data_IF_823133913720
#
_entry.id   IF_823133913720
#
_cell.length_a   1.000
_cell.length_b   1.000
_cell.length_c   1.000
_cell.angle_alpha   90.00
_cell.angle_beta   90.00
_cell.angle_gamma   90.00
#
_symmetry.space_group_name_H-M   'P 1'
#
loop_
_entity.id
_entity.type
_entity.pdbx_description
1 polymer ?
#
# COMPACT_ATOMS: atom_id res chain seq x y z
N UNK A 1 13.26 -16.31 38.78
CA UNK A 1 13.87 -15.05 37.75
C UNK A 1 13.09 -14.72 36.81
N UNK A 2 13.31 -15.97 35.59
CA UNK A 2 12.35 -15.23 34.35
C UNK A 2 11.13 -14.93 34.38
N UNK A 3 10.49 -16.23 35.13
CA UNK A 3 9.26 -15.86 35.51
C UNK A 3 8.62 -14.87 36.42
N UNK A 4 9.35 -14.30 37.31
CA UNK A 4 8.96 -13.14 38.07
C UNK A 4 8.97 -12.07 37.30
N UNK A 5 9.92 -11.63 36.51
CA UNK A 5 10.00 -11.07 35.35
C UNK A 5 9.23 -10.48 34.34
N UNK A 6 9.01 -11.75 33.95
CA UNK A 6 7.84 -11.66 33.01
C UNK A 6 6.36 -11.66 33.80
N UNK A 7 5.85 -12.09 34.82
CA UNK A 7 4.97 -11.48 35.65
C UNK A 7 4.67 -9.99 36.23
N UNK A 8 5.98 -9.33 36.73
CA UNK A 8 6.31 -7.71 36.56
C UNK A 8 5.87 -7.22 35.33
N UNK A 9 6.77 -7.71 34.13
CA UNK A 9 6.74 -6.58 32.64
C UNK A 9 4.39 -7.18 32.70
N UNK A 10 4.09 -7.97 32.67
CA UNK A 10 2.76 -8.10 32.68
C UNK A 10 1.57 -7.57 33.40
N UNK A 11 2.46 -7.33 34.33
CA UNK A 11 1.58 -6.41 35.39
C UNK A 11 2.08 -5.06 35.23
N UNK A 12 2.84 -4.68 35.03
CA UNK A 12 3.45 -3.17 34.97
C UNK A 12 2.87 -2.21 33.27
N UNK A 13 2.79 -3.38 32.01
CA UNK A 13 2.35 -2.70 31.29
C UNK A 13 1.10 -2.05 31.16
N UNK A 14 0.58 -0.89 31.13
CA UNK A 14 -0.60 -0.47 31.18
C UNK A 14 -1.28 -0.48 30.04
N UNK A 15 -2.91 -1.16 29.94
CA UNK A 15 -3.87 -0.42 28.45
C UNK A 15 -3.71 0.78 27.93
N UNK A 16 -3.85 1.42 29.32
CA UNK A 16 -3.89 3.09 29.13
C UNK A 16 -2.56 3.62 28.55
N UNK A 17 -1.44 3.22 28.88
CA UNK A 17 0.01 3.66 28.49
C UNK A 17 0.07 2.87 26.66
N UNK A 18 -0.35 2.13 26.24
CA UNK A 18 -0.67 1.44 24.99
C UNK A 18 -1.81 2.65 24.06
N UNK A 19 -2.68 2.52 25.13
CA UNK A 19 -3.65 3.43 23.89
C UNK A 19 -3.20 5.06 23.71
N UNK A 20 -2.51 5.21 24.83
CA UNK A 20 -2.59 7.11 24.99
C UNK A 20 -1.28 7.56 23.67
N UNK A 21 -0.24 6.13 23.42
CA UNK A 21 0.82 5.98 22.56
C UNK A 21 0.28 5.76 21.69
N UNK A 22 -0.85 5.06 21.07
CA UNK A 22 -1.25 4.67 19.96
C UNK A 22 -1.97 5.81 19.05
N UNK A 23 -2.62 6.88 20.42
CA UNK A 23 -3.38 8.00 20.11
C UNK A 23 -2.04 8.72 19.62
N UNK A 24 -1.13 9.05 19.91
CA UNK A 24 0.08 9.50 19.18
C UNK A 24 0.43 9.46 18.08
N UNK A 25 0.74 7.98 18.21
CA UNK A 25 1.00 7.39 16.80
C UNK A 25 -0.12 7.71 15.38
N UNK A 26 -0.87 7.36 15.37
CA UNK A 26 -2.29 7.37 14.80
C UNK A 26 -3.16 8.71 14.77
N UNK A 27 -3.08 9.32 15.29
CA UNK A 27 -3.86 10.60 15.67
C UNK A 27 -3.25 11.98 15.10
N UNK A 28 -1.90 11.89 14.78
CA UNK A 28 -0.80 12.79 13.87
C UNK A 28 -1.70 13.02 12.66
N UNK A 29 -0.65 13.64 12.21
CA UNK A 29 -0.07 13.71 10.45
C UNK A 29 -0.48 12.42 9.87
N UNK A 30 -0.20 12.22 8.84
CA UNK A 30 0.04 11.11 7.79
C UNK A 30 1.77 11.06 7.70
N UNK A 31 2.71 9.88 8.29
CA UNK A 31 3.71 9.40 8.22
C UNK A 31 4.49 8.66 7.49
N UNK A 32 4.35 9.06 5.90
CA UNK A 32 4.74 7.79 5.08
C UNK A 32 6.31 8.05 5.62
N UNK A 33 7.26 7.25 5.15
CA UNK A 33 8.75 6.91 5.15
C UNK A 33 9.21 8.62 4.65
N UNK A 34 10.32 9.31 4.70
CA UNK A 34 10.80 10.30 4.39
C UNK A 34 9.97 11.70 4.69
N UNK A 35 8.70 11.77 5.17
CA UNK A 35 7.89 12.88 5.65
C UNK A 35 8.48 13.36 7.03
N UNK A 36 7.94 14.49 7.13
CA UNK A 36 8.21 15.33 8.44
C UNK A 36 7.52 14.82 9.37
N UNK A 37 6.27 13.90 9.13
CA UNK A 37 5.39 13.37 9.89
C UNK A 37 6.24 12.42 10.60
N UNK A 38 7.17 11.70 9.52
CA UNK A 38 7.88 10.38 10.39
C UNK A 38 8.71 10.96 11.09
N UNK A 39 9.31 12.06 10.64
CA UNK A 39 10.75 12.71 11.56
C UNK A 39 10.11 12.88 13.13
N UNK A 40 8.83 13.96 12.58
CA UNK A 40 8.13 14.15 14.19
C UNK A 40 7.77 12.81 15.36
N UNK A 41 7.16 12.15 14.98
CA UNK A 41 7.35 10.71 15.66
C UNK A 41 8.91 10.31 15.86
N UNK A 42 9.98 10.18 15.21
CA UNK A 42 11.25 9.74 15.39
C UNK A 42 11.96 10.82 16.58
N UNK A 43 11.14 11.63 16.50
CA UNK A 43 11.73 13.09 17.59
C UNK A 43 10.85 12.07 19.15
N UNK A 44 9.47 12.19 18.59
CA UNK A 44 8.80 11.44 19.78
C UNK A 44 9.92 10.19 20.69
N UNK A 45 9.74 9.22 19.62
CA UNK A 45 10.55 8.01 20.13
C UNK A 45 11.60 8.41 21.21
N UNK A 46 12.61 9.11 20.22
CA UNK A 46 13.90 9.21 21.08
C UNK A 46 13.56 10.01 22.57
N UNK A 47 12.85 10.85 22.52
CA UNK A 47 12.70 11.47 23.75
C UNK A 47 12.21 10.36 24.69
N UNK A 48 11.22 9.46 24.36
CA UNK A 48 10.55 8.43 24.98
C UNK A 48 11.59 7.85 25.90
N UNK A 49 12.62 7.38 24.85
CA UNK A 49 13.67 6.10 25.38
C UNK A 49 14.87 6.77 25.76
N UNK A 50 14.58 7.80 26.17
CA UNK A 50 15.83 8.59 26.99
C UNK A 50 14.99 9.08 28.67
N UNK A 51 13.63 9.61 28.11
CA UNK A 51 12.81 9.60 29.78
C UNK A 51 13.24 8.37 30.66
N UNK A 52 12.97 7.20 29.66
CA UNK A 52 12.85 5.86 30.48
C UNK A 52 13.84 4.89 30.65
N UNK A 53 15.59 6.07 30.69
CA UNK A 53 16.85 5.45 31.06
C UNK A 53 17.33 4.65 30.38
N UNK A 54 16.97 4.70 28.78
CA UNK A 54 18.05 3.89 27.80
C UNK A 54 19.03 4.52 27.94
N UNK A 55 20.33 3.50 28.05
CA UNK A 55 22.07 4.10 28.49
C UNK A 55 22.45 4.67 27.30
N UNK A 56 21.93 4.74 25.86
CA UNK A 56 22.63 4.41 24.19
C UNK A 56 21.27 4.94 23.92
N UNK A 57 20.91 6.18 22.71
CA UNK A 57 19.88 6.16 22.00
C UNK A 57 20.33 7.75 21.28
N UNK A 58 20.46 6.98 20.03
CA UNK A 58 21.14 7.66 18.75
C UNK A 58 20.47 7.70 17.07
N UNK A 59 20.16 8.79 17.10
CA UNK A 59 19.68 8.63 15.40
C UNK A 59 20.58 8.27 14.78
N UNK A 60 20.08 6.88 13.51
CA UNK A 60 20.94 6.55 12.86
C UNK A 60 20.34 6.95 11.09
N UNK A 61 20.80 7.84 10.34
CA UNK A 61 20.49 8.37 9.06
C UNK A 61 21.04 7.59 7.94
N UNK A 62 19.96 6.98 6.84
CA UNK A 62 20.28 6.58 5.38
C UNK A 62 19.74 7.48 4.70
N UNK A 63 20.57 7.58 3.81
CA UNK A 63 19.84 8.24 2.36
C UNK A 63 19.23 6.83 1.05
N UNK A 64 18.30 7.09 1.13
CA UNK A 64 17.54 5.62 0.15
C UNK A 64 16.50 6.19 -1.15
N UNK A 65 16.71 5.87 -1.98
CA UNK A 65 15.75 5.55 -3.39
C UNK A 65 14.04 5.76 -2.69
N UNK A 66 13.49 6.49 -2.27
CA UNK A 66 11.83 6.22 -2.10
C UNK A 66 11.15 6.63 -2.81
N UNK A 67 10.10 5.53 -3.25
CA UNK A 67 9.24 5.64 -4.36
C UNK A 67 8.33 7.00 -3.77
N UNK A 68 8.39 7.86 -4.92
CA UNK A 68 7.66 9.13 -4.65
C UNK A 68 6.36 8.73 -6.06
N UNK A 69 5.12 8.57 -4.48
CA UNK A 69 3.60 9.27 -4.93
C UNK A 69 3.31 9.94 -6.03
N UNK A 70 2.24 9.91 -6.44
CA UNK A 70 1.53 11.51 -7.07
C UNK A 70 1.62 12.54 -6.09
N UNK A 71 2.10 13.66 -6.11
CA UNK A 71 1.26 14.89 -5.09
C UNK A 71 0.31 14.74 -4.99
N UNK A 72 -0.11 15.63 -3.61
CA UNK A 72 -1.58 16.03 -2.89
C UNK A 72 -2.00 16.89 -3.91
N UNK A 73 -1.74 17.64 -4.68
CA UNK A 73 -2.82 18.68 -5.47
C UNK A 73 -2.51 18.17 -7.23
N UNK A 74 -2.47 16.81 -7.51
CA UNK A 74 -2.42 16.13 -8.77
C UNK A 74 -1.35 16.71 -9.73
N UNK A 75 -1.27 15.86 -10.82
CA UNK A 75 -2.25 15.53 -11.10
C UNK A 75 -2.37 13.85 -10.34
N UNK A 76 -3.12 13.39 -10.19
CA UNK A 76 -3.30 11.55 -9.96
C UNK A 76 -3.62 10.80 -10.61
N UNK A 77 -2.92 9.47 -10.26
CA UNK A 77 -2.65 8.23 -11.34
C UNK A 77 -4.68 8.09 -11.13
N UNK A 78 -5.14 7.42 -12.68
CA UNK A 78 -6.71 7.22 -12.56
C UNK A 78 -6.70 5.57 -13.41
N UNK A 79 -7.86 5.29 -13.65
CA UNK A 79 -8.27 4.17 -14.37
C UNK A 79 -9.45 4.92 -14.90
N UNK A 80 -9.40 4.64 -16.90
CA UNK A 80 -10.80 5.07 -17.28
C UNK A 80 -11.05 3.57 -17.98
N UNK A 81 -12.85 3.73 -17.64
CA UNK A 81 -13.06 2.64 -18.70
C UNK A 81 -13.88 3.31 -20.04
N UNK A 82 -13.68 2.89 -21.36
CA UNK A 82 -14.77 3.80 -22.44
C UNK A 82 -15.61 2.65 -23.11
N UNK A 83 -16.07 2.91 -24.26
CA UNK A 83 -16.68 2.21 -25.03
C UNK A 83 -15.86 1.83 -25.69
N UNK A 84 -16.01 0.89 -26.74
CA UNK A 84 -15.25 -0.18 -27.20
C UNK A 84 -14.20 0.58 -28.66
N UNK A 85 -14.85 1.57 -29.23
CA UNK A 85 -13.98 2.73 -29.84
C UNK A 85 -13.10 3.89 -29.33
N UNK A 86 -12.72 3.73 -28.48
CA UNK A 86 -12.40 4.72 -27.13
C UNK A 86 -13.14 5.88 -27.27
N UNK A 87 -14.10 6.16 -27.62
CA UNK A 87 -14.75 7.71 -28.21
C UNK A 87 -15.51 8.17 -26.76
N UNK A 88 -16.08 7.53 -25.87
CA UNK A 88 -16.31 7.85 -24.74
C UNK A 88 -16.00 7.08 -23.47
N UNK A 89 -16.21 8.17 -22.73
CA UNK A 89 -15.90 7.61 -21.08
C UNK A 89 -16.62 7.26 -20.49
N UNK A 90 -16.84 6.00 -20.31
CA UNK A 90 -17.89 5.23 -19.26
C UNK A 90 -17.56 5.17 -18.00
N UNK A 91 -16.78 5.41 -17.45
CA UNK A 91 -16.11 5.53 -15.87
C UNK A 91 -14.53 6.37 -15.99
N UNK A 92 -14.37 6.66 -14.59
CA UNK A 92 -13.43 7.15 -14.73
C UNK A 92 -13.16 7.06 -12.66
N UNK A 93 -11.98 6.34 -12.51
CA UNK A 93 -11.85 6.10 -11.27
C UNK A 93 -10.38 6.70 -10.87
N UNK A 94 -10.12 7.56 -9.45
CA UNK A 94 -8.88 7.83 -8.79
C UNK A 94 -8.93 7.37 -7.68
N UNK A 95 -8.16 6.92 -7.38
CA UNK A 95 -7.91 5.67 -6.18
C UNK A 95 -7.32 6.98 -4.77
N UNK A 96 -7.82 6.83 -4.23
CA UNK A 96 -7.52 7.77 -3.11
C UNK A 96 -7.95 7.46 -1.63
N UNK A 97 -7.19 7.87 -0.55
CA UNK A 97 -7.12 7.48 1.11
C UNK A 97 -7.95 8.43 1.35
N UNK A 98 -8.72 8.50 2.04
CA UNK A 98 -9.57 9.67 3.32
C UNK A 98 -8.69 9.72 4.72
N UNK A 99 -7.90 10.54 5.03
CA UNK A 99 -7.31 10.95 6.01
C UNK A 99 -8.51 11.26 7.31
N UNK A 100 -8.39 11.13 8.28
CA UNK A 100 -9.85 11.94 9.48
C UNK A 100 -8.76 12.97 9.61
N UNK A 101 -9.64 14.06 9.57
CA UNK A 101 -9.48 15.60 9.67
C UNK A 101 -9.48 15.63 11.41
N UNK A 102 -8.26 16.54 11.92
CA UNK A 102 -7.20 16.54 13.14
C UNK A 102 -8.83 17.00 13.90
N UNK A 103 -9.44 16.66 14.87
CA UNK A 103 -10.65 17.02 15.95
C UNK A 103 -9.22 17.48 16.83
N UNK A 104 -8.81 18.98 17.58
CA UNK A 104 -8.37 19.43 18.05
C UNK A 104 -8.48 18.54 19.42
N UNK A 105 -9.82 18.11 20.12
CA UNK A 105 -10.25 17.82 21.43
C UNK A 105 -10.26 16.12 21.20
N UNK A 106 -9.92 16.14 21.97
CA UNK A 106 -9.85 14.38 22.73
C UNK A 106 -11.48 13.19 23.01
N UNK A 107 -11.88 13.93 21.55
CA UNK A 107 -13.13 12.97 21.56
C UNK A 107 -13.30 12.24 20.57
N UNK A 108 -13.94 10.48 20.98
CA UNK A 108 -13.95 10.01 19.10
C UNK A 108 -13.63 10.43 17.90
N UNK A 109 -12.90 10.06 17.50
CA UNK A 109 -12.76 10.31 15.58
C UNK A 109 -13.85 9.57 15.06
N UNK A 110 -14.65 10.99 14.94
CA UNK A 110 -15.74 10.43 13.98
C UNK A 110 -15.25 10.68 12.44
N UNK A 111 -15.24 9.75 11.83
CA UNK A 111 -15.01 10.03 10.37
C UNK A 111 -15.87 10.63 9.49
N UNK A 112 -16.32 11.57 9.54
CA UNK A 112 -17.74 11.90 9.36
C UNK A 112 -16.92 13.33 8.42
N UNK A 113 -17.45 12.49 6.70
CA UNK A 113 -16.97 12.70 5.80
C UNK A 113 -16.83 14.29 5.02
N UNK A 114 -17.33 14.90 5.79
CA UNK A 114 -17.98 16.35 5.43
C UNK A 114 -16.39 17.57 5.20
N UNK A 115 -14.71 16.76 5.87
CA UNK A 115 -13.94 18.29 5.63
C UNK A 115 -12.42 16.46 5.97
N UNK A 116 -12.86 16.21 4.80
CA UNK A 116 -11.38 15.14 4.81
C UNK A 116 -10.39 15.45 3.81
N UNK A 117 -9.30 15.74 4.22
CA UNK A 117 -8.06 15.54 3.22
C UNK A 117 -7.88 14.06 2.39
N UNK A 118 -7.80 14.27 1.05
CA UNK A 118 -8.17 12.86 0.19
C UNK A 118 -6.40 13.15 -0.20
N UNK A 119 -5.55 11.70 0.05
CA UNK A 119 -4.24 10.99 -0.50
C UNK A 119 -4.37 10.26 -1.51
N UNK A 120 -3.50 10.46 -2.49
CA UNK A 120 -3.99 9.87 -3.58
C UNK A 120 -2.90 8.43 -2.91
N UNK A 121 -3.37 6.96 -3.39
CA UNK A 121 -3.05 5.81 -3.56
C UNK A 121 -2.01 5.62 -4.79
N UNK A 122 -1.04 4.64 -4.80
CA UNK A 122 0.18 4.47 -5.79
C UNK A 122 0.02 3.01 -5.35
N UNK A 123 1.19 2.22 -6.38
CA UNK A 123 2.18 1.13 -6.05
C UNK A 123 3.32 1.33 -5.88
N UNK A 124 4.12 1.48 -5.33
CA UNK A 124 5.09 1.83 -4.63
C UNK A 124 6.47 1.04 -5.89
N UNK A 125 7.07 2.35 -6.38
CA UNK A 125 8.15 1.25 -7.58
C UNK A 125 7.38 0.99 -8.53
N UNK A 126 6.27 0.98 -9.07
CA UNK A 126 5.64 1.12 -10.17
C UNK A 126 6.24 2.04 -11.26
N UNK A 127 6.30 1.75 -12.55
CA UNK A 127 6.69 2.78 -13.62
C UNK A 127 5.57 3.42 -13.83
N UNK A 128 6.06 5.19 -13.88
CA UNK A 128 5.01 6.34 -14.60
C UNK A 128 4.68 5.50 -16.04
N UNK A 129 3.67 5.71 -16.74
CA UNK A 129 3.22 5.37 -18.02
C UNK A 129 1.22 5.24 -18.01
N UNK A 130 1.33 5.28 -19.29
CA UNK A 130 -0.31 4.75 -19.81
C UNK A 130 -0.50 3.35 -20.35
N UNK A 131 -1.29 2.70 -20.01
CA UNK A 131 -1.92 1.61 -20.96
C UNK A 131 -3.26 1.58 -21.55
N UNK A 132 -3.34 1.69 -22.43
CA UNK A 132 -5.04 1.08 -23.00
C UNK A 132 -4.83 -0.40 -23.58
N UNK A 133 -5.86 -0.83 -23.10
CA UNK A 133 -6.61 -2.08 -23.84
C UNK A 133 -7.78 -2.89 -23.11
N UNK A 134 -7.86 -3.95 -23.56
CA UNK A 134 -9.30 -4.90 -22.92
C UNK A 134 -8.40 -5.79 -21.68
N UNK A 135 -9.23 -5.70 -20.47
CA UNK A 135 -8.96 -6.17 -19.22
C UNK A 135 -9.19 -7.56 -19.33
N UNK A 136 -8.19 -7.87 -18.63
CA UNK A 136 -8.81 -9.35 -18.17
C UNK A 136 -8.73 -9.41 -16.97
N UNK A 137 -9.47 -10.42 -15.82
CA UNK A 137 -9.43 -10.58 -14.84
C UNK A 137 -8.84 -12.54 -14.19
N UNK A 138 -7.32 -12.43 -13.87
CA UNK A 138 -6.64 -13.31 -13.40
C UNK A 138 -6.99 -13.95 -11.55
N UNK A 139 -8.23 -13.66 -10.97
CA UNK A 139 -8.51 -14.13 -9.79
C UNK A 139 -6.80 -13.53 -9.07
N UNK A 140 -5.92 -14.58 -8.17
CA UNK A 140 -5.00 -13.50 -7.06
C UNK A 140 -3.67 -13.50 -8.39
N UNK A 141 -3.50 -14.00 -9.05
CA UNK A 141 -2.53 -14.08 -10.42
C UNK A 141 -1.62 -14.69 -9.35
N UNK A 142 -1.67 -15.92 -9.07
CA UNK A 142 -1.16 -17.02 -8.86
C UNK A 142 -0.23 -17.83 -10.35
N UNK A 143 0.63 -18.27 -9.78
CA UNK A 143 1.10 -19.44 -10.89
C UNK A 143 0.30 -20.44 -11.39
N UNK A 144 -0.87 -20.93 -10.33
CA UNK A 144 -1.88 -21.81 -10.83
C UNK A 144 -3.03 -20.92 -11.60
N UNK A 145 -3.39 -19.91 -11.01
CA UNK A 145 -4.28 -19.44 -11.47
C UNK A 145 -4.52 -18.73 -13.09
N UNK A 146 -3.05 -18.72 -13.47
CA UNK A 146 -2.42 -18.16 -14.80
C UNK A 146 -2.60 -19.46 -15.76
N UNK A 147 -1.81 -20.90 -14.85
CA UNK A 147 -1.63 -21.73 -15.91
C UNK A 147 -3.66 -22.32 -16.01
N UNK A 148 -4.58 -22.58 -15.05
CA UNK A 148 -6.07 -22.30 -15.39
C UNK A 148 -6.56 -21.37 -16.16
N UNK A 149 -6.03 -20.51 -16.00
CA UNK A 149 -6.77 -19.27 -17.27
C UNK A 149 -5.94 -20.11 -18.58
N UNK A 150 -5.35 -20.34 -18.70
CA UNK A 150 -4.63 -20.72 -19.98
C UNK A 150 -5.11 -21.98 -20.61
N UNK A 151 -5.66 -23.19 -19.51
CA UNK A 151 -6.37 -24.45 -19.77
C UNK A 151 -7.60 -23.79 -19.91
N UNK A 152 -8.27 -22.74 -19.39
CA UNK A 152 -9.49 -22.46 -20.16
C UNK A 152 -9.88 -21.74 -21.16
N UNK A 153 -8.55 -21.46 -21.61
CA UNK A 153 -8.93 -20.41 -23.22
C UNK A 153 -8.34 -21.84 -24.00
N UNK A 154 -7.85 -23.23 -23.95
CA UNK A 154 -7.54 -23.70 -24.64
C UNK A 154 -6.58 -23.60 -25.38
N UNK A 155 -5.15 -22.64 -24.62
CA UNK A 155 -4.22 -22.56 -24.92
C UNK A 155 -3.10 -23.82 -25.45
N UNK A 156 -2.78 -23.82 -26.47
CA UNK A 156 -1.83 -24.95 -27.04
C UNK A 156 -0.60 -24.87 -26.60
N UNK A 157 0.25 -26.06 -26.64
CA UNK A 157 1.86 -25.95 -26.36
C UNK A 157 2.48 -24.80 -26.86
N UNK A 158 3.38 -24.02 -26.77
CA UNK A 158 4.15 -23.32 -27.76
C UNK A 158 2.99 -22.16 -27.72
N UNK A 159 2.18 -21.75 -28.05
CA UNK A 159 1.51 -20.84 -28.04
C UNK A 159 1.35 -19.58 -26.76
N UNK A 160 2.11 -18.33 -27.32
CA UNK A 160 1.85 -17.50 -25.68
C UNK A 160 0.60 -17.50 -25.95
N UNK A 161 0.84 -16.73 -24.27
CA UNK A 161 -0.75 -16.90 -23.74
C UNK A 161 -1.42 -15.16 -23.56
N UNK A 162 -2.42 -15.33 -23.63
CA UNK A 162 -3.58 -13.89 -24.02
C UNK A 162 -3.23 -13.27 -23.18
N UNK A 163 -2.51 -13.28 -22.01
CA UNK A 163 -2.56 -12.11 -20.90
C UNK A 163 -1.17 -11.34 -21.39
N UNK A 164 -0.42 -12.28 -22.17
CA UNK A 164 1.00 -11.43 -22.57
C UNK A 164 0.91 -10.52 -23.57
N UNK A 165 -0.18 -10.47 -24.47
CA UNK A 165 -0.44 -9.45 -25.43
C UNK A 165 -0.30 -8.08 -24.62
N UNK A 166 0.44 -7.07 -25.53
CA UNK A 166 0.91 -5.71 -24.65
C UNK A 166 -0.73 -4.70 -24.63
N UNK A 167 -1.50 -5.12 -25.43
CA UNK A 167 -2.70 -4.67 -25.74
C UNK A 167 -3.97 -5.41 -24.67
N UNK A 168 -3.67 -6.23 -23.30
CA UNK A 168 -4.06 -6.61 -22.47
C UNK A 168 -3.63 -5.68 -20.92
N UNK A 169 -4.95 -5.42 -20.47
CA UNK A 169 -4.71 -5.26 -18.93
C UNK A 169 -5.12 -6.24 -17.89
N UNK A 170 -4.00 -6.85 -17.35
CA UNK A 170 -4.30 -7.72 -16.15
C UNK A 170 -4.73 -7.57 -14.87
N UNK A 171 -6.30 -7.46 -14.60
CA UNK A 171 -6.96 -7.13 -13.01
C UNK A 171 -6.69 -8.45 -12.32
N UNK A 172 -5.84 -8.34 -11.33
CA UNK A 172 -5.51 -9.37 -9.92
C UNK A 172 -5.95 -8.94 -8.58
N UNK A 173 -6.94 -9.53 -7.84
CA UNK A 173 -7.06 -9.45 -6.50
C UNK A 173 -5.79 -9.49 -5.83
N UNK A 174 -6.05 -8.16 -4.61
CA UNK A 174 -5.12 -8.24 -3.37
C UNK A 174 -5.41 -9.79 -2.72
N UNK A 175 -4.43 -10.10 -1.90
CA UNK A 175 -4.53 -11.14 -0.93
C UNK A 175 -3.47 -12.74 -1.72
N UNK A 176 -3.77 -13.35 -1.24
CA UNK A 176 -3.06 -14.86 -1.25
C UNK A 176 -1.83 -14.91 -2.26
N UNK A 177 -0.68 -13.82 -1.57
CA UNK A 177 0.25 -13.78 -2.29
C UNK A 177 0.94 -12.04 -1.98
N UNK A 178 1.87 -11.30 -2.50
CA UNK A 178 2.27 -10.55 -2.50
C UNK A 178 2.45 -9.90 -3.84
N UNK A 179 1.96 -8.46 -3.63
CA UNK A 179 1.52 -7.64 -5.11
C UNK A 179 2.86 -8.06 -5.67
N UNK A 180 4.28 -8.08 -5.55
CA UNK A 180 5.37 -8.07 -6.05
C UNK A 180 5.84 -9.78 -7.00
N UNK A 181 4.71 -10.33 -5.90
CA UNK A 181 4.59 -11.76 -6.39
C UNK A 181 3.80 -12.19 -7.81
N UNK A 182 2.65 -11.38 -7.96
CA UNK A 182 1.73 -11.27 -8.73
C UNK A 182 2.15 -10.74 -10.29
N UNK A 183 3.08 -9.75 -9.96
CA UNK A 183 4.09 -9.25 -11.28
C UNK A 183 4.43 -10.20 -11.30
N UNK A 184 5.46 -10.94 -10.65
CA UNK A 184 6.59 -11.71 -10.93
C UNK A 184 6.30 -12.88 -11.42
N UNK A 185 5.02 -13.31 -10.92
CA UNK A 185 4.29 -14.42 -11.89
C UNK A 185 3.68 -14.27 -13.66
N UNK A 186 3.42 -12.95 -13.80
CA UNK A 186 2.66 -12.42 -14.90
C UNK A 186 4.13 -12.26 -15.80
N UNK A 187 4.91 -12.19 -15.58
CA UNK A 187 6.50 -12.21 -16.10
C UNK A 187 6.78 -12.88 -16.06
N UNK A 188 6.88 -13.91 -15.57
CA UNK A 188 7.72 -14.99 -15.62
C UNK A 188 6.98 -16.27 -16.34
N UNK A 189 5.58 -16.10 -16.28
CA UNK A 189 4.68 -16.67 -17.08
C UNK A 189 4.74 -16.37 -18.66
N UNK A 190 5.00 -14.91 -19.06
CA UNK A 190 5.21 -14.47 -20.41
C UNK A 190 6.42 -14.50 -20.75
N UNK A 191 7.45 -14.76 -19.60
CA UNK A 191 9.21 -14.72 -20.45
C UNK A 191 8.70 -16.60 -21.02
N UNK A 192 8.12 -17.30 -20.76
CA UNK A 192 8.69 -18.48 -21.31
C UNK A 192 7.81 -18.65 -22.57
N UNK A 193 7.96 -17.73 -23.10
CA UNK A 193 7.47 -17.73 -24.91
C UNK A 193 8.43 -17.18 -26.15
N UNK A 194 10.13 -17.13 -25.59
CA UNK A 194 11.04 -17.32 -26.57
C UNK A 194 11.50 -18.26 -26.97
#
# INVERSE_FOLDING_TARGET
>A
MWEEISQNLCKNVSGTFLREHLHIFCGGSPHPSGSKGNYDIADFVEKCWKEWGWPIVNRQEFYVTLPFGPPENGPWNEVILTNFDGTEVIHRAQNSVTIPSRLKNSQLVNVDNLNNDQLPVYQAYSCSGEAFGNFIFVNYARRKDLLLFDKLQGRQEGDPSLICNKNVIVIARLGNGTRQSKLKNLLKHCSCGQ
#
